data_IF_114739146975
#
_entry.id   IF_114739146975
#
_cell.length_a   1.000
_cell.length_b   1.000
_cell.length_c   1.000
_cell.angle_alpha   90.00
_cell.angle_beta   90.00
_cell.angle_gamma   90.00
#
_symmetry.space_group_name_H-M   'P 1'
#
loop_
_entity.id
_entity.type
_entity.pdbx_description
1 polymer ?
#
# COMPACT_ATOMS: atom_id res chain seq x y z
N UNK A 1 5.71 -17.05 3.19
CA UNK A 1 6.67 -15.68 2.16
C UNK A 1 7.32 -14.85 3.23
N UNK A 2 8.95 -14.50 2.66
CA UNK A 2 9.18 -13.13 3.69
C UNK A 2 9.92 -12.28 2.66
N UNK A 3 10.01 -11.04 3.36
CA UNK A 3 10.58 -10.18 2.58
C UNK A 3 11.91 -9.59 3.49
N UNK A 4 12.97 -9.71 3.02
CA UNK A 4 14.55 -9.46 3.45
C UNK A 4 15.25 -8.08 2.95
N UNK A 5 15.35 -7.97 3.86
CA UNK A 5 16.79 -6.32 3.23
C UNK A 5 17.88 -6.98 3.91
N UNK A 6 19.30 -6.82 3.01
CA UNK A 6 20.40 -7.11 3.55
C UNK A 6 20.79 -6.12 3.30
N UNK A 7 21.58 -5.36 4.36
CA UNK A 7 22.33 -4.42 4.63
C UNK A 7 22.22 -3.19 3.60
N UNK A 8 20.67 -2.73 3.16
CA UNK A 8 19.66 -2.02 2.27
C UNK A 8 20.32 -0.48 2.93
N UNK A 9 20.77 0.25 1.95
CA UNK A 9 21.21 1.64 1.98
C UNK A 9 20.43 2.25 1.41
N UNK A 10 20.31 3.87 1.06
CA UNK A 10 20.11 5.09 0.29
C UNK A 10 20.38 5.92 0.42
N UNK A 11 21.64 6.53 -0.26
CA UNK A 11 21.96 7.80 -0.29
C UNK A 11 21.64 8.42 -1.40
N UNK A 12 21.17 10.02 -1.34
CA UNK A 12 20.50 10.79 -2.71
C UNK A 12 21.90 12.32 -2.43
N UNK A 13 22.56 12.19 -3.27
CA UNK A 13 23.08 13.76 -3.36
C UNK A 13 24.35 13.92 -2.52
N UNK A 14 24.76 12.83 -2.27
CA UNK A 14 25.82 12.77 -1.48
C UNK A 14 25.33 12.35 0.33
N UNK A 15 23.68 12.48 0.13
CA UNK A 15 23.32 12.75 1.63
C UNK A 15 22.31 11.22 1.99
N UNK A 16 22.72 10.37 3.17
CA UNK A 16 22.03 9.51 3.29
C UNK A 16 20.83 9.32 4.53
N UNK A 17 19.94 8.77 3.36
CA UNK A 17 18.35 8.88 3.34
C UNK A 17 18.17 7.40 4.37
N UNK A 18 18.78 6.29 3.67
CA UNK A 18 18.73 5.34 4.71
C UNK A 18 20.06 4.62 5.08
N UNK A 19 20.14 4.46 6.30
CA UNK A 19 21.51 3.88 6.80
C UNK A 19 21.65 2.13 6.59
N UNK A 20 22.40 1.68 5.85
CA UNK A 20 22.45 0.10 6.04
C UNK A 20 21.30 -0.54 7.32
N UNK A 21 20.55 -1.24 6.49
CA UNK A 21 19.55 -1.94 7.40
C UNK A 21 19.27 -3.23 6.81
N UNK A 22 19.36 -4.42 7.95
CA UNK A 22 18.90 -5.35 7.87
C UNK A 22 17.75 -5.70 8.61
N UNK A 23 16.28 -6.36 7.58
CA UNK A 23 15.13 -6.72 8.02
C UNK A 23 14.60 -7.81 7.57
N UNK A 24 14.10 -8.14 8.26
CA UNK A 24 12.99 -9.51 7.83
C UNK A 24 11.54 -9.42 8.23
N UNK A 25 10.69 -9.29 7.45
CA UNK A 25 9.49 -9.44 7.46
C UNK A 25 8.65 -10.78 6.96
N UNK A 26 7.91 -10.90 7.80
CA UNK A 26 7.40 -12.52 7.75
C UNK A 26 6.04 -12.44 7.00
N UNK A 27 5.75 -13.10 6.32
CA UNK A 27 4.52 -13.79 5.78
C UNK A 27 2.94 -13.56 7.02
N UNK A 28 2.03 -12.71 6.26
CA UNK A 28 0.65 -12.85 7.42
C UNK A 28 1.32 -11.69 8.80
N UNK A 29 2.06 -10.70 8.74
CA UNK A 29 2.49 -9.96 9.92
C UNK A 29 2.02 -8.69 9.39
N UNK A 30 1.27 -7.84 10.27
CA UNK A 30 1.65 -6.52 10.04
C UNK A 30 2.67 -5.84 10.79
N UNK A 31 3.02 -5.00 10.34
CA UNK A 31 4.75 -4.08 10.64
C UNK A 31 4.15 -2.62 10.58
N UNK A 32 4.69 -2.06 11.63
CA UNK A 32 4.69 -0.47 11.93
C UNK A 32 6.10 -0.10 11.81
N UNK A 33 5.95 0.61 10.84
CA UNK A 33 7.32 1.93 10.67
C UNK A 33 6.74 2.86 11.37
N UNK A 34 6.92 3.11 12.22
CA UNK A 34 6.69 4.45 13.03
C UNK A 34 7.66 5.37 13.34
N UNK A 35 7.68 6.95 13.11
CA UNK A 35 8.67 7.62 12.93
C UNK A 35 8.06 9.04 13.03
N UNK A 36 8.57 9.96 13.07
CA UNK A 36 8.40 11.26 12.55
C UNK A 36 8.61 11.85 10.76
N UNK A 37 7.76 12.85 10.65
CA UNK A 37 8.01 13.05 9.28
C UNK A 37 9.70 13.30 8.50
N UNK A 38 9.81 12.79 7.60
CA UNK A 38 11.18 13.12 6.88
C UNK A 38 12.13 11.73 7.82
N UNK A 39 11.84 10.81 8.59
CA UNK A 39 12.43 9.64 8.94
C UNK A 39 13.07 8.86 8.10
N UNK A 40 12.70 8.95 7.35
CA UNK A 40 12.88 7.92 5.82
C UNK A 40 11.89 6.79 5.91
N UNK A 41 10.61 6.83 6.25
CA UNK A 41 9.90 5.59 6.07
C UNK A 41 9.20 5.48 4.85
N UNK A 42 8.84 6.47 4.10
CA UNK A 42 8.18 6.43 2.67
C UNK A 42 9.16 5.76 1.59
N UNK A 43 10.58 6.24 2.01
CA UNK A 43 12.00 6.21 1.10
C UNK A 43 11.99 4.41 1.00
N UNK A 44 12.06 4.16 2.66
CA UNK A 44 11.98 2.51 3.12
C UNK A 44 10.90 1.71 2.26
N UNK A 45 10.09 2.33 2.24
CA UNK A 45 9.28 1.17 1.63
C UNK A 45 9.01 1.35 -0.10
N UNK A 46 9.64 2.33 -0.44
CA UNK A 46 9.93 2.50 -1.59
C UNK A 46 10.78 1.48 -2.28
N UNK A 47 12.07 1.33 -1.50
CA UNK A 47 13.24 0.24 -1.34
C UNK A 47 12.61 -1.07 -1.30
N UNK A 48 11.68 -1.20 -0.62
CA UNK A 48 10.64 -2.49 -0.12
C UNK A 48 9.55 -3.47 -1.71
N UNK A 49 9.31 -2.03 -2.53
CA UNK A 49 8.39 -2.05 -3.46
C UNK A 49 9.17 -2.05 -4.89
N UNK A 50 10.39 -1.71 -4.95
CA UNK A 50 11.17 -1.60 -6.10
C UNK A 50 10.92 -0.36 -6.73
N UNK A 51 10.31 0.52 -6.26
CA UNK A 51 10.55 1.75 -6.85
C UNK A 51 11.42 2.39 -7.28
N UNK A 52 12.02 2.34 -5.70
CA UNK A 52 13.66 3.30 -6.20
C UNK A 52 14.73 2.11 -5.62
N UNK A 53 15.86 1.88 -6.52
CA UNK A 53 17.13 1.00 -6.48
C UNK A 53 17.82 1.75 -4.94
N UNK A 54 18.16 0.83 -4.33
CA UNK A 54 18.94 0.89 -3.26
C UNK A 54 20.09 1.19 -3.53
N UNK A 55 21.48 1.85 -2.95
CA UNK A 55 22.59 2.37 -3.54
C UNK A 55 23.52 1.07 -2.92
N UNK A 56 23.25 0.43 -1.74
CA UNK A 56 23.85 -0.98 -1.28
C UNK A 56 23.03 -2.27 -0.83
N UNK A 57 23.50 -3.07 -0.90
CA UNK A 57 22.30 -4.20 -0.30
C UNK A 57 21.45 -4.91 -1.03
N UNK A 58 20.76 -5.40 -0.63
CA UNK A 58 19.84 -6.36 -1.16
C UNK A 58 18.47 -6.83 -1.22
N UNK A 59 17.39 -6.62 -1.59
CA UNK A 59 16.02 -6.87 -1.61
C UNK A 59 15.62 -8.42 -1.71
N UNK A 60 15.23 -9.15 -1.17
CA UNK A 60 15.26 -10.65 -1.09
C UNK A 60 13.78 -10.36 -0.99
N UNK A 61 12.82 -11.27 -1.59
CA UNK A 61 11.74 -12.19 -1.70
C UNK A 61 11.32 -13.43 -2.20
N UNK A 62 10.67 -13.94 -0.97
CA UNK A 62 10.95 -15.59 -0.91
C UNK A 62 11.84 -16.00 -1.31
N UNK A 63 13.56 -15.54 -0.83
CA UNK A 63 14.36 -16.51 -1.47
C UNK A 63 14.91 -16.03 -2.75
N UNK A 64 14.54 -14.97 -3.24
CA UNK A 64 14.85 -14.70 -4.61
C UNK A 64 15.28 -12.67 -4.53
N UNK A 65 16.72 -12.66 -5.44
CA UNK A 65 16.92 -11.68 -4.93
C UNK A 65 16.19 -10.56 -5.99
N UNK A 66 15.17 -9.96 -5.78
CA UNK A 66 14.57 -8.80 -6.10
C UNK A 66 14.98 -7.68 -6.60
N UNK A 67 16.28 -7.09 -6.08
CA UNK A 67 16.71 -5.41 -5.66
C UNK A 67 16.69 -4.91 -7.38
N UNK A 68 17.11 -5.53 -8.54
CA UNK A 68 16.57 -4.83 -10.17
C UNK A 68 15.61 -5.01 -10.78
N UNK A 69 14.51 -6.00 -9.98
CA UNK A 69 13.25 -6.25 -10.85
C UNK A 69 12.40 -5.49 -11.04
N UNK A 70 11.74 -5.02 -11.63
CA UNK A 70 10.82 -3.78 -12.24
C UNK A 70 9.42 -3.89 -11.51
N UNK A 71 8.79 -2.78 -10.72
CA UNK A 71 7.85 -3.07 -9.72
C UNK A 71 6.00 -3.51 -10.48
N UNK A 72 6.53 -3.73 -11.81
CA UNK A 72 5.30 -4.17 -12.24
C UNK A 72 5.40 -5.51 -12.41
N UNK A 73 6.54 -6.11 -12.55
CA UNK A 73 6.64 -7.42 -12.27
C UNK A 73 6.93 -8.35 -11.01
N UNK A 74 6.45 -7.14 -9.81
CA UNK A 74 6.78 -7.46 -8.78
C UNK A 74 5.13 -7.97 -7.92
N UNK A 75 4.75 -8.64 -7.40
CA UNK A 75 3.32 -8.61 -6.48
C UNK A 75 3.38 -7.35 -5.23
N UNK A 76 3.39 -6.32 -5.79
CA UNK A 76 3.41 -5.21 -4.48
C UNK A 76 1.94 -4.16 -4.84
N UNK A 77 1.58 -4.05 -3.73
CA UNK A 77 0.58 -2.86 -3.68
C UNK A 77 1.68 -1.49 -2.55
N UNK A 78 1.21 -0.38 -3.34
CA UNK A 78 1.46 0.72 -2.06
C UNK A 78 0.61 2.14 -2.30
N UNK A 79 0.15 2.06 -1.35
CA UNK A 79 -0.57 3.18 -0.98
C UNK A 79 -0.25 4.60 -0.21
N UNK A 80 0.24 5.60 -1.43
CA UNK A 80 0.98 6.89 -0.58
C UNK A 80 0.15 7.75 -0.06
N UNK A 81 0.45 8.46 0.68
CA UNK A 81 0.23 9.58 1.57
C UNK A 81 -0.35 10.45 0.57
N UNK A 82 0.14 10.78 -0.24
CA UNK A 82 -0.77 11.35 -1.34
C UNK A 82 -1.48 10.73 -2.26
N UNK A 83 -2.82 10.30 -1.89
CA UNK A 83 -3.28 9.01 -2.69
C UNK A 83 -4.13 9.76 -4.29
N UNK A 84 -3.25 8.63 -5.01
CA UNK A 84 -3.29 8.79 -6.42
C UNK A 84 -4.42 7.84 -6.90
N UNK A 85 -5.09 8.83 -7.79
CA UNK A 85 -6.25 7.83 -8.08
C UNK A 85 -6.08 8.41 -9.61
N UNK A 86 -7.02 7.56 -10.78
CA UNK A 86 -7.33 8.04 -11.78
C UNK A 86 -7.98 9.13 -11.98
N UNK A 87 -7.63 10.29 -12.62
CA UNK A 87 -8.96 11.01 -12.59
C UNK A 87 -9.92 11.40 -13.69
N UNK A 88 -9.78 10.26 -14.54
CA UNK A 88 -10.68 10.50 -15.50
C UNK A 88 -11.66 9.37 -15.28
N UNK A 89 -11.55 8.08 -14.58
CA UNK A 89 -12.08 6.53 -14.03
C UNK A 89 -13.15 7.18 -13.29
N UNK A 90 -14.17 6.28 -12.99
CA UNK A 90 -15.04 6.36 -12.18
C UNK A 90 -14.25 5.42 -10.67
N UNK A 91 -14.73 5.83 -9.49
CA UNK A 91 -14.73 5.01 -8.42
C UNK A 91 -14.41 3.63 -8.41
N UNK A 92 -15.57 2.74 -9.26
CA UNK A 92 -15.74 1.78 -9.74
C UNK A 92 -14.48 1.37 -10.33
N UNK A 93 -14.38 2.24 -11.81
CA UNK A 93 -12.86 1.57 -12.38
C UNK A 93 -11.65 1.94 -12.04
N UNK A 94 -11.86 2.59 -11.12
CA UNK A 94 -10.44 2.93 -9.77
C UNK A 94 -10.03 1.90 -9.42
N UNK A 95 -11.09 1.05 -8.42
CA UNK A 95 -11.40 0.20 -7.84
C UNK A 95 -10.81 -1.33 -8.96
N UNK A 96 -11.45 -1.43 -10.24
CA UNK A 96 -11.40 -2.41 -11.09
C UNK A 96 -10.24 -2.40 -11.59
N UNK A 97 -9.33 -1.47 -11.98
CA UNK A 97 -7.78 -1.40 -12.81
C UNK A 97 -7.08 -2.34 -12.16
N UNK A 98 -6.58 -2.52 -11.37
CA UNK A 98 -5.75 -3.96 -11.16
C UNK A 98 -6.64 -4.85 -11.84
N UNK A 99 -7.48 -5.54 -11.83
CA UNK A 99 -8.15 -7.02 -11.94
C UNK A 99 -8.46 -6.46 -13.65
N UNK A 100 -8.45 -5.34 -14.02
CA UNK A 100 -8.80 -5.53 -15.71
C UNK A 100 -7.27 -5.68 -16.07
N UNK A 101 -5.99 -5.27 -15.33
CA UNK A 101 -4.99 -5.60 -16.04
C UNK A 101 -4.89 -6.99 -16.10
N UNK A 102 -5.12 -7.72 -14.90
CA UNK A 102 -4.68 -8.96 -14.67
C UNK A 102 -5.06 -10.35 -14.86
N UNK A 103 -6.44 -9.57 -16.07
CA UNK A 103 -7.76 -10.78 -16.96
C UNK A 103 -8.27 -11.07 -15.79
N UNK A 104 -8.25 -10.87 -14.98
CA UNK A 104 -9.87 -10.95 -14.12
C UNK A 104 -11.06 -11.48 -14.54
N UNK A 105 -12.02 -11.71 -14.73
CA UNK A 105 -13.59 -12.29 -15.60
C UNK A 105 -14.41 -10.73 -14.66
N UNK A 106 -15.16 -10.47 -15.44
CA UNK A 106 -16.26 -9.47 -15.49
C UNK A 106 -16.86 -9.41 -13.78
N UNK A 107 -17.21 -10.80 -13.76
CA UNK A 107 -18.44 -11.30 -12.51
C UNK A 107 -17.64 -11.01 -11.22
N UNK A 108 -16.47 -11.47 -11.16
CA UNK A 108 -15.03 -11.37 -10.35
C UNK A 108 -14.89 -10.36 -9.54
N UNK A 109 -14.61 -8.88 -10.72
CA UNK A 109 -14.55 -7.77 -10.94
C UNK A 109 -15.58 -7.12 -10.05
N UNK A 110 -16.49 -7.39 -10.89
CA UNK A 110 -17.82 -6.93 -10.29
C UNK A 110 -18.04 -7.08 -8.47
N UNK A 111 -18.12 -8.37 -8.19
CA UNK A 111 -18.02 -8.76 -7.31
C UNK A 111 -16.95 -8.30 -6.11
N UNK A 112 -15.96 -7.80 -6.20
CA UNK A 112 -14.79 -7.83 -5.61
C UNK A 112 -14.30 -6.42 -5.74
N UNK A 113 -14.97 -5.34 -6.88
CA UNK A 113 -15.19 -3.87 -5.95
C UNK A 113 -16.43 -3.74 -5.19
N UNK A 114 -17.58 -4.41 -5.15
CA UNK A 114 -18.41 -4.24 -4.44
C UNK A 114 -18.37 -4.41 -2.97
N UNK A 115 -17.68 -5.08 -2.67
CA UNK A 115 -17.16 -6.34 -1.61
C UNK A 115 -16.42 -4.85 -1.24
N UNK A 116 -15.20 -4.90 -1.75
CA UNK A 116 -14.48 -3.26 -1.41
C UNK A 116 -14.74 -2.32 -1.51
N UNK A 117 -16.02 -1.76 -1.68
CA UNK A 117 -16.33 -0.20 -1.96
C UNK A 117 -17.12 -0.21 -0.46
N UNK A 118 -18.19 -1.09 -0.08
CA UNK A 118 -19.13 -1.58 0.91
C UNK A 118 -18.08 -1.78 2.01
N UNK A 119 -17.06 -2.05 2.26
CA UNK A 119 -15.95 -1.84 3.56
C UNK A 119 -15.59 -0.71 3.77
N UNK A 120 -15.06 0.12 2.54
CA UNK A 120 -14.64 1.75 2.30
C UNK A 120 -15.76 2.41 2.34
N UNK A 121 -17.04 2.14 2.36
CA UNK A 121 -17.50 2.56 2.70
C UNK A 121 -18.23 3.84 1.55
N UNK A 122 -17.78 3.35 0.44
CA UNK A 122 -17.32 4.03 -1.06
C UNK A 122 -19.21 3.57 -2.21
N UNK A 123 -20.05 2.49 -1.32
CA UNK A 123 -21.22 2.00 -2.36
C UNK A 123 -21.53 3.16 -3.10
N UNK A 124 -22.58 4.50 -1.80
CA UNK A 124 -22.84 5.19 -3.20
C UNK A 124 -22.49 6.28 -4.12
N UNK A 125 -21.06 5.83 -3.99
CA UNK A 125 -19.77 6.86 -4.58
C UNK A 125 -19.21 6.24 -6.22
N UNK A 126 -19.86 4.83 -6.25
CA UNK A 126 -18.98 4.27 -7.31
C UNK A 126 -19.19 5.16 -8.81
N UNK A 127 -20.29 5.39 -9.01
CA UNK A 127 -20.55 6.14 -10.56
C UNK A 127 -19.58 7.96 -10.67
N UNK A 128 -19.49 7.99 -9.04
CA UNK A 128 -18.70 9.48 -9.04
C UNK A 128 -17.20 9.52 -9.18
N UNK A 129 -16.82 10.65 -10.12
CA UNK A 129 -15.40 10.66 -10.58
C UNK A 129 -14.29 11.03 -9.34
N UNK A 130 -12.97 11.19 -8.68
CA UNK A 130 -12.43 11.55 -8.02
C UNK A 130 -11.94 12.22 -7.74
N UNK A 131 -12.40 13.87 -8.87
CA UNK A 131 -12.99 15.38 -8.36
C UNK A 131 -14.26 15.37 -7.62
N UNK A 132 -15.32 14.71 -7.92
CA UNK A 132 -16.93 14.28 -6.84
C UNK A 132 -16.48 14.16 -5.34
N UNK A 133 -15.53 13.84 -5.09
CA UNK A 133 -15.07 13.02 -3.73
C UNK A 133 -14.73 14.02 -2.85
N UNK A 134 -15.02 14.35 -1.83
CA UNK A 134 -14.00 14.74 -0.96
C UNK A 134 -12.44 13.93 -0.60
N UNK A 135 -11.55 14.60 -0.02
CA UNK A 135 -10.02 14.17 0.41
C UNK A 135 -10.19 12.72 0.98
N UNK A 136 -10.96 12.86 2.10
CA UNK A 136 -10.94 11.03 2.83
C UNK A 136 -11.72 10.01 1.83
N UNK A 137 -12.70 10.81 0.76
CA UNK A 137 -13.28 9.54 0.23
C UNK A 137 -12.56 8.60 -0.85
N UNK A 138 -11.38 10.17 -1.53
CA UNK A 138 -10.49 9.51 -2.51
C UNK A 138 -9.46 8.42 -2.00
N UNK A 139 -8.55 8.95 -0.80
CA UNK A 139 -8.21 8.30 -0.05
C UNK A 139 -8.53 7.03 0.28
N UNK A 140 -9.64 6.52 0.43
CA UNK A 140 -10.66 5.24 0.89
C UNK A 140 -10.82 4.36 -0.69
N UNK A 141 -10.77 5.07 -1.70
CA UNK A 141 -10.77 4.90 -3.00
C UNK A 141 -9.24 4.17 -3.36
N UNK A 142 -8.02 4.96 -3.39
CA UNK A 142 -6.73 4.42 -3.81
C UNK A 142 -6.79 3.07 -2.42
N UNK A 143 -7.18 3.00 -1.19
CA UNK A 143 -6.98 2.59 -0.40
C UNK A 143 -7.88 0.60 -1.30
N UNK A 144 -9.06 1.23 -1.41
CA UNK A 144 -9.59 -0.36 -2.08
C UNK A 144 -9.35 -1.04 -3.62
N UNK A 145 -8.60 0.06 -3.88
CA UNK A 145 -8.15 -0.51 -5.21
C UNK A 145 -6.19 -1.27 -4.86
N UNK A 146 -5.97 -0.94 -3.81
CA UNK A 146 -5.04 -1.59 -3.32
C UNK A 146 -5.67 -3.15 -2.62
N UNK A 147 -6.56 -3.27 -1.87
CA UNK A 147 -6.99 -4.13 -1.35
C UNK A 147 -7.30 -5.55 -2.53
N UNK A 148 -7.76 -4.90 -3.56
CA UNK A 148 -8.67 -6.03 -4.67
C UNK A 148 -6.98 -6.47 -5.12
N UNK A 149 -6.06 -5.91 -5.38
CA UNK A 149 -5.09 -6.52 -6.05
C UNK A 149 -4.04 -7.51 -5.91
N UNK A 150 -4.70 -7.69 -4.53
CA UNK A 150 -4.20 -9.73 -3.61
C UNK A 150 -2.52 -9.92 -3.97
N UNK A 151 -1.88 -8.30 -3.96
CA UNK A 151 -0.77 -8.35 -3.35
C UNK A 151 -0.04 -9.07 -2.21
N UNK A 152 1.13 -9.84 -2.75
CA UNK A 152 1.55 -10.80 -1.68
C UNK A 152 2.53 -9.48 -0.74
N UNK A 153 2.64 -8.23 -0.80
CA UNK A 153 3.36 -7.42 -0.21
C UNK A 153 2.10 -5.99 -0.23
N UNK A 154 2.17 -5.58 0.88
CA UNK A 154 1.21 -4.03 0.78
C UNK A 154 1.87 -3.32 1.35
N UNK A 155 2.19 -2.26 1.37
CA UNK A 155 2.67 -1.28 1.85
C UNK A 155 1.62 0.19 2.17
N UNK A 156 1.56 0.44 3.37
CA UNK A 156 0.08 1.72 3.08
C UNK A 156 1.19 3.17 3.83
N UNK A 157 1.72 4.05 3.20
CA UNK A 157 2.04 5.59 3.83
C UNK A 157 0.89 6.38 4.58
N UNK A 158 0.94 6.56 5.49
CA UNK A 158 -0.02 7.25 6.00
C UNK A 158 -1.40 7.48 5.70
N UNK A 159 -2.13 5.85 5.51
CA UNK A 159 -3.30 5.74 5.38
C UNK A 159 -4.33 6.18 5.49
N UNK A 160 -4.10 6.76 7.04
CA UNK A 160 -5.41 7.29 7.77
C UNK A 160 -5.06 9.21 7.95
N UNK A 161 -4.01 9.45 7.72
CA UNK A 161 -3.85 10.83 7.80
C UNK A 161 -4.72 11.89 7.60
N UNK A 162 -5.91 11.61 6.42
CA UNK A 162 -6.45 12.71 5.59
C UNK A 162 -8.22 12.04 6.03
N UNK A 163 -8.57 11.28 6.94
CA UNK A 163 -9.41 10.78 6.99
C UNK A 163 -10.17 11.33 8.96
N UNK A 164 -11.42 12.00 8.51
CA UNK A 164 -11.94 12.65 10.06
C UNK A 164 -11.80 11.22 11.30
N UNK A 165 -11.93 11.51 12.41
CA UNK A 165 -11.56 11.22 13.83
C UNK A 165 -12.28 9.63 13.68
N UNK A 166 -13.60 10.19 13.57
CA UNK A 166 -14.48 9.12 13.81
C UNK A 166 -14.18 7.89 12.26
N UNK A 167 -14.14 7.95 11.37
CA UNK A 167 -13.80 7.01 10.22
C UNK A 167 -12.64 6.61 10.71
N UNK A 168 -11.61 7.06 11.24
CA UNK A 168 -9.79 7.22 11.55
C UNK A 168 -10.33 5.78 12.02
N UNK A 169 -11.14 5.96 13.51
CA UNK A 169 -10.87 4.95 14.58
C UNK A 169 -11.43 3.14 14.12
N UNK A 170 -12.84 3.97 12.93
CA UNK A 170 -13.22 2.75 12.48
C UNK A 170 -12.32 1.83 11.47
N UNK A 171 -11.48 2.66 10.42
CA UNK A 171 -10.83 2.02 9.84
C UNK A 171 -9.61 1.13 10.66
N UNK A 172 -9.09 2.11 11.71
CA UNK A 172 -8.13 1.50 12.79
C UNK A 172 -8.31 -0.21 13.14
N UNK A 173 -9.36 -0.41 13.10
CA UNK A 173 -9.82 -1.65 13.46
C UNK A 173 -10.05 -2.84 12.19
N UNK A 174 -10.98 -2.22 11.15
CA UNK A 174 -10.93 -2.68 9.90
C UNK A 174 -10.02 -3.34 9.01
N UNK A 175 -9.05 -2.29 8.77
CA UNK A 175 -7.56 -2.62 8.29
C UNK A 175 -6.99 -3.94 8.25
N UNK A 176 -6.59 -3.73 10.06
CA UNK A 176 -6.26 -5.19 9.81
C UNK A 176 -6.62 -6.57 9.97
N UNK A 177 -8.45 -6.40 10.31
CA UNK A 177 -9.08 -7.72 10.05
C UNK A 177 -9.27 -8.04 8.26
N UNK A 178 -8.80 -6.58 7.61
CA UNK A 178 -8.95 -7.15 6.22
C UNK A 178 -7.30 -8.24 6.03
N UNK A 179 -6.73 -7.55 6.30
CA UNK A 179 -5.01 -8.03 5.81
C UNK A 179 -4.95 -9.22 6.35
N UNK A 180 -5.32 -9.39 7.68
CA UNK A 180 -5.14 -11.30 8.42
C UNK A 180 -5.53 -12.18 7.52
N UNK A 181 -6.58 -11.51 7.07
CA UNK A 181 -7.64 -12.90 5.93
C UNK A 181 -6.36 -12.77 4.69
N UNK A 182 -5.94 -12.03 4.07
CA UNK A 182 -5.00 -11.79 2.53
C UNK A 182 -3.59 -12.82 3.23
N UNK A 183 -3.13 -12.99 4.17
CA UNK A 183 -1.61 -13.89 4.13
C UNK A 183 -0.72 -12.80 3.64
N UNK A 184 -0.89 -11.74 3.10
CA UNK A 184 -0.11 -10.85 2.66
C UNK A 184 1.19 -10.77 3.94
N UNK A 185 1.97 -10.13 3.71
CA UNK A 185 2.86 -9.30 4.23
C UNK A 185 2.70 -7.35 3.77
N UNK A 186 2.03 -6.39 5.35
CA UNK A 186 1.45 -5.40 5.61
C UNK A 186 2.73 -4.63 6.25
N UNK A 187 3.24 -3.48 5.65
CA UNK A 187 3.48 -2.70 6.33
C UNK A 187 3.00 -1.38 5.80
N UNK A 188 2.86 -0.56 7.39
CA UNK A 188 2.01 0.39 7.73
C UNK A 188 2.83 1.70 7.98
N UNK A 189 3.29 2.66 7.50
CA UNK A 189 3.94 4.04 7.72
C UNK A 189 2.87 5.17 8.68
N UNK A 190 3.23 5.27 9.86
CA UNK A 190 2.54 6.41 10.59
C UNK A 190 3.36 7.27 11.29
N UNK A 191 2.88 8.68 11.58
CA UNK A 191 3.61 9.48 12.56
C UNK A 191 2.53 9.57 14.00
N UNK A 192 1.78 8.43 13.99
CA UNK A 192 1.14 8.44 15.14
C UNK A 192 1.16 7.62 16.20
N UNK A 193 1.48 7.25 17.52
CA UNK A 193 1.72 6.23 18.34
C UNK A 193 0.46 5.01 18.71
N UNK A 194 -0.54 5.93 18.33
CA UNK A 194 -1.37 5.18 18.49
C UNK A 194 -2.14 3.94 17.53
N UNK A 195 -1.56 4.65 16.47
CA UNK A 195 -1.88 3.73 15.08
C UNK A 195 -0.70 2.25 15.50
N UNK A 196 0.23 2.05 16.40
CA UNK A 196 1.09 1.56 16.04
C UNK A 196 1.00 0.58 16.64
#
# INVERSE_FOLDING_TARGET
MTLELQGVSKVVEGQVHIHPTDLTLDNGTMNVLLGRTAAGKTSLMRLMAGLDAPTTGKVIWQGADVTGMRVQDRKVAMVYQQFINYPSMTVYDNIASPMKLMGVSKSEIDARVRESADLMKLTPMLDRKPLELSGGQQQRCALARALVKNAGLVLLDEPLANLDYKLREEMRVEIPKIFEKSGAIFVYATTEPEEA
#
